data_IF_218871434074
#
_entry.id   IF_218871434074
#
_cell.length_a   1.000
_cell.length_b   1.000
_cell.length_c   1.000
_cell.angle_alpha   90.00
_cell.angle_beta   90.00
_cell.angle_gamma   90.00
#
_symmetry.space_group_name_H-M   'P 1'
#
loop_
_entity.id
_entity.type
_entity.pdbx_description
1 polymer ?
#
# COMPACT_ATOMS: atom_id res chain seq x y z
N UNK A 1 -5.59 -5.89 10.72
CA UNK A 1 -4.32 -5.30 9.33
C UNK A 1 -5.13 -4.14 8.74
N UNK A 2 -6.39 -5.20 7.84
CA UNK A 2 -7.47 -4.66 7.52
C UNK A 2 -7.66 -3.03 7.54
N UNK A 3 -8.25 -2.95 8.74
CA UNK A 3 -8.52 -1.41 9.43
C UNK A 3 -7.58 -0.52 9.06
N UNK A 4 -6.55 -0.99 9.66
CA UNK A 4 -5.31 0.51 9.55
C UNK A 4 -5.21 0.47 7.91
N UNK A 5 -5.19 -0.53 7.25
CA UNK A 5 -4.88 -0.13 6.07
C UNK A 5 -6.09 0.34 5.27
N UNK A 6 -7.05 0.22 5.70
CA UNK A 6 -8.42 0.59 4.79
C UNK A 6 -8.46 2.19 5.22
N UNK A 7 -8.33 2.75 6.57
CA UNK A 7 -8.22 4.01 7.12
C UNK A 7 -6.90 4.37 6.14
N UNK A 8 -5.37 4.28 5.85
CA UNK A 8 -4.66 4.65 5.08
C UNK A 8 -4.54 3.66 3.84
N UNK A 9 -5.12 4.04 2.95
CA UNK A 9 -5.80 2.93 1.93
C UNK A 9 -3.96 3.04 1.40
N UNK A 10 -3.44 4.39 1.06
CA UNK A 10 -2.02 4.43 0.07
C UNK A 10 -0.81 4.26 0.83
N UNK A 11 -1.11 3.68 2.07
CA UNK A 11 0.06 2.83 2.46
C UNK A 11 0.48 1.62 2.46
N UNK A 12 1.61 1.32 1.63
CA UNK A 12 2.19 -0.02 1.30
C UNK A 12 2.58 -0.89 2.58
N UNK A 13 3.02 -1.45 2.35
CA UNK A 13 3.30 -2.37 3.95
C UNK A 13 4.62 -2.47 4.54
N UNK A 14 5.43 -1.16 3.91
CA UNK A 14 6.63 -0.45 4.51
C UNK A 14 6.04 0.51 5.85
N UNK A 15 5.05 1.27 5.33
CA UNK A 15 4.87 2.28 5.91
C UNK A 15 3.78 1.44 7.33
N UNK A 16 3.18 0.49 6.71
CA UNK A 16 2.21 -0.41 7.87
C UNK A 16 3.26 -1.00 9.00
N UNK A 17 4.20 -1.04 8.70
CA UNK A 17 5.65 -1.91 9.59
C UNK A 17 5.59 -0.70 10.16
N UNK A 18 5.78 0.21 10.43
CA UNK A 18 6.34 1.14 11.19
C UNK A 18 4.64 1.41 12.28
N UNK A 19 3.47 1.65 11.32
CA UNK A 19 2.38 1.65 12.53
C UNK A 19 2.29 0.31 13.35
N UNK A 20 2.61 -0.72 12.87
CA UNK A 20 2.24 -1.82 13.65
C UNK A 20 3.45 -1.70 14.97
N UNK A 21 4.81 -1.54 14.57
CA UNK A 21 5.89 -1.13 15.27
C UNK A 21 5.10 0.03 16.56
N UNK A 22 4.60 1.24 16.21
CA UNK A 22 4.20 1.64 17.46
C UNK A 22 3.21 1.37 18.15
N UNK A 23 2.19 0.82 17.94
CA UNK A 23 1.11 -0.25 18.30
C UNK A 23 1.72 -1.19 19.40
N UNK A 24 3.44 -1.34 18.97
CA UNK A 24 3.95 -2.48 19.96
C UNK A 24 3.71 -3.83 19.48
N UNK A 25 3.28 -4.10 18.17
CA UNK A 25 3.28 -5.61 17.39
C UNK A 25 3.83 -4.88 16.63
N UNK A 26 5.46 -5.44 17.20
CA UNK A 26 6.81 -5.41 16.59
C UNK A 26 6.64 -6.59 15.44
N UNK A 27 6.66 -6.55 13.86
CA UNK A 27 6.11 -7.75 13.42
C UNK A 27 7.49 -7.74 12.44
N UNK A 28 8.13 -8.64 11.88
CA UNK A 28 9.10 -8.81 10.74
C UNK A 28 8.70 -8.35 9.68
N UNK A 29 9.47 -7.41 8.84
CA UNK A 29 8.44 -6.78 7.71
C UNK A 29 8.64 -7.61 6.48
N UNK A 30 9.24 -9.13 6.06
CA UNK A 30 8.98 -10.04 5.58
C UNK A 30 7.38 -10.74 6.06
N UNK A 31 7.27 -10.77 7.44
CA UNK A 31 5.67 -11.27 7.55
C UNK A 31 5.00 -10.07 7.63
N UNK A 32 5.31 -8.84 7.71
CA UNK A 32 4.09 -8.13 7.01
C UNK A 32 3.79 -8.22 5.58
N UNK A 33 4.92 -8.37 4.64
CA UNK A 33 4.63 -8.29 3.21
C UNK A 33 3.82 -9.87 3.12
N UNK A 34 4.18 -10.71 3.95
CA UNK A 34 3.07 -12.13 3.25
C UNK A 34 1.59 -11.52 3.43
N UNK A 35 1.49 -11.12 4.78
CA UNK A 35 -0.13 -10.93 5.55
C UNK A 35 -0.40 -9.56 4.40
N UNK A 36 0.26 -8.71 4.23
CA UNK A 36 -0.16 -7.97 3.31
C UNK A 36 -0.53 -8.15 1.36
N UNK A 37 -0.06 -9.22 1.24
CA UNK A 37 -0.50 -9.72 0.25
C UNK A 37 -1.31 -10.95 -0.44
N UNK A 38 -1.47 -11.42 0.95
CA UNK A 38 -2.81 -12.72 1.34
C UNK A 38 -3.77 -11.90 1.64
N UNK A 39 -3.49 -10.52 2.15
CA UNK A 39 -4.79 -10.03 2.44
C UNK A 39 -5.39 -9.12 1.31
N UNK A 40 -4.73 -9.27 -0.25
CA UNK A 40 -5.43 -8.02 -1.13
C UNK A 40 -5.25 -6.82 -0.74
N UNK A 41 -4.13 -6.19 -0.01
CA UNK A 41 -4.16 -4.59 0.20
C UNK A 41 -3.61 -4.18 -0.68
N UNK A 42 -3.14 -4.30 -1.32
CA UNK A 42 -2.54 -3.26 -2.66
C UNK A 42 -3.44 -2.54 -3.40
N UNK A 43 -3.24 -1.48 -3.80
CA UNK A 43 -4.00 -0.18 -3.72
C UNK A 43 -4.01 -0.23 -5.29
N UNK A 44 -4.61 -0.74 -6.25
CA UNK A 44 -4.90 -0.90 -7.89
C UNK A 44 -4.70 0.72 -8.24
N UNK A 45 -3.58 0.71 -8.69
CA UNK A 45 -3.35 1.92 -9.38
C UNK A 45 -4.45 2.56 -10.44
N UNK A 46 -4.98 3.77 -10.66
CA UNK A 46 -5.98 4.13 -11.12
C UNK A 46 -5.36 3.72 -13.02
N UNK A 47 -5.92 3.77 -13.29
CA UNK A 47 -5.64 3.42 -15.16
C UNK A 47 -5.01 4.96 -15.21
N UNK A 48 -4.05 4.85 -15.91
CA UNK A 48 -3.33 6.37 -16.23
C UNK A 48 -4.17 6.89 -17.23
N UNK A 49 -4.01 8.37 -17.31
CA UNK A 49 -4.97 9.16 -17.97
C UNK A 49 -4.02 8.94 -19.17
N UNK A 50 -5.14 8.83 -20.50
CA UNK A 50 -4.34 8.79 -21.79
C UNK A 50 -3.78 10.05 -21.80
N UNK A 51 -2.33 10.91 -21.36
CA UNK A 51 -1.62 12.08 -21.53
C UNK A 51 -1.95 12.25 -23.31
N UNK A 52 -2.27 13.33 -23.78
CA UNK A 52 -2.80 13.66 -25.18
C UNK A 52 -1.10 14.11 -25.39
N UNK A 53 -0.47 13.28 -26.28
CA UNK A 53 0.48 13.38 -27.04
C UNK A 53 0.50 14.33 -27.68
N UNK A 54 0.65 15.55 -27.29
CA UNK A 54 0.00 16.87 -28.02
C UNK A 54 0.64 16.83 -29.69
N UNK A 55 -0.20 16.81 -30.34
CA UNK A 55 -0.18 17.17 -31.59
C UNK A 55 0.67 18.21 -31.46
N UNK A 56 2.03 18.15 -32.13
CA UNK A 56 3.45 18.83 -32.68
C UNK A 56 3.24 18.77 -33.79
N UNK A 57 2.99 20.12 -33.96
CA UNK A 57 3.22 21.02 -35.20
C UNK A 57 4.53 21.12 -36.35
#
# INVERSE_FOLDING_TARGET
MREMADERRRFGYRRLAILLRHEGKGMNLKKVYRLYREERLTVRKRGGRKRALGTRR
#
